data_IF_383123013174
#
_entry.id   IF_383123013174
#
_cell.length_a   1.000
_cell.length_b   1.000
_cell.length_c   1.000
_cell.angle_alpha   90.00
_cell.angle_beta   90.00
_cell.angle_gamma   90.00
#
_symmetry.space_group_name_H-M   'P 1'
#
loop_
_entity.id
_entity.type
_entity.pdbx_description
1 polymer ?
#
# COMPACT_ATOMS: atom_id res chain seq x y z
N UNK A 1 -26.94 -6.44 31.52
CA UNK A 1 -26.70 -6.77 30.14
C UNK A 1 -27.43 -5.70 29.35
N UNK A 2 -25.92 -4.80 28.80
CA UNK A 2 -26.47 -3.72 27.76
C UNK A 2 -26.87 -3.75 26.29
N UNK A 3 -28.02 -3.35 25.58
CA UNK A 3 -28.06 -3.62 24.52
C UNK A 3 -26.96 -3.02 23.52
N UNK A 4 -26.29 -4.39 22.66
CA UNK A 4 -25.58 -4.03 21.75
C UNK A 4 -26.00 -2.77 20.65
N UNK A 5 -24.86 -1.66 20.70
CA UNK A 5 -25.70 -0.55 19.29
C UNK A 5 -25.39 -1.71 18.05
N UNK A 6 -26.46 -1.12 16.89
CA UNK A 6 -26.45 -1.70 15.70
C UNK A 6 -25.16 -0.80 15.11
N UNK A 7 -24.57 -1.74 14.48
CA UNK A 7 -23.32 -1.30 13.37
C UNK A 7 -24.45 -1.25 11.82
N UNK A 8 -24.76 0.54 12.43
CA UNK A 8 -25.16 1.07 10.90
C UNK A 8 -23.95 1.45 10.08
N UNK A 9 -22.99 0.60 9.08
CA UNK A 9 -22.10 1.24 8.58
C UNK A 9 -23.25 2.20 7.30
N UNK A 10 -23.51 2.95 7.43
CA UNK A 10 -24.14 3.77 6.54
C UNK A 10 -23.09 4.38 5.79
N UNK A 11 -22.83 3.98 4.57
CA UNK A 11 -21.88 4.40 3.00
C UNK A 11 -22.02 5.99 3.62
N UNK A 12 -20.97 6.58 3.77
CA UNK A 12 -20.84 7.94 3.95
C UNK A 12 -20.82 8.32 2.86
N UNK A 13 -21.36 8.79 1.55
CA UNK A 13 -21.10 9.37 0.23
C UNK A 13 -20.64 10.73 0.53
N UNK A 14 -19.48 11.21 0.48
CA UNK A 14 -19.17 12.16 0.67
C UNK A 14 -19.49 12.88 -0.39
N UNK A 15 -21.01 13.08 -0.74
CA UNK A 15 -21.80 13.54 -1.85
C UNK A 15 -22.75 14.80 -1.42
N UNK A 16 -21.55 15.88 -1.32
CA UNK A 16 -21.46 17.15 -1.49
C UNK A 16 -20.13 17.90 -0.85
N UNK A 17 -19.67 18.77 -1.57
CA UNK A 17 -18.70 20.11 -1.82
C UNK A 17 -18.95 20.64 -0.49
N UNK A 18 -18.60 19.52 0.59
CA UNK A 18 -19.07 20.32 1.88
C UNK A 18 -17.73 21.02 1.80
N UNK A 19 -17.77 21.92 3.03
CA UNK A 19 -16.53 23.13 3.01
C UNK A 19 -15.83 22.44 4.39
N UNK A 20 -16.61 21.32 4.91
CA UNK A 20 -15.74 20.81 5.71
C UNK A 20 -14.66 19.77 5.54
N UNK A 21 -13.35 19.93 6.35
CA UNK A 21 -12.73 18.71 5.89
C UNK A 21 -12.98 17.34 6.54
N UNK A 22 -12.76 16.69 5.42
CA UNK A 22 -12.73 15.04 5.64
C UNK A 22 -11.73 14.55 6.14
N UNK A 23 -11.95 13.89 7.24
CA UNK A 23 -10.45 12.77 7.38
C UNK A 23 -10.25 12.20 6.21
N UNK A 24 -8.64 11.89 6.02
CA UNK A 24 -8.51 11.02 5.02
C UNK A 24 -8.72 9.61 4.75
N UNK A 25 -8.28 9.12 6.28
CA UNK A 25 -8.58 7.88 6.56
C UNK A 25 -10.36 7.34 5.79
N UNK A 26 -11.39 7.70 5.91
CA UNK A 26 -12.38 7.38 5.87
C UNK A 26 -12.62 7.38 4.30
N UNK A 27 -11.61 8.40 3.55
CA UNK A 27 -12.50 8.43 2.20
C UNK A 27 -10.80 8.14 1.04
N UNK A 28 -9.99 8.12 2.00
CA UNK A 28 -9.33 7.57 0.83
C UNK A 28 -7.76 6.57 1.68
N UNK A 29 -6.90 6.60 0.86
CA UNK A 29 -5.72 5.77 1.53
C UNK A 29 -4.24 6.27 1.02
N UNK A 30 -3.64 6.91 2.02
CA UNK A 30 -2.16 6.97 2.21
C UNK A 30 -1.14 5.45 2.19
N UNK A 31 -0.80 4.84 1.32
CA UNK A 31 0.23 3.58 1.33
C UNK A 31 1.66 3.50 1.69
N UNK A 32 1.94 4.73 1.75
CA UNK A 32 3.25 4.77 2.42
C UNK A 32 3.69 6.95 2.52
N UNK A 33 3.78 6.51 3.61
CA UNK A 33 4.63 7.96 3.97
C UNK A 33 5.30 9.15 3.05
N UNK A 34 6.23 8.55 1.85
CA UNK A 34 7.21 8.56 1.35
C UNK A 34 6.14 9.11 -0.72
N UNK A 35 4.39 8.45 -0.42
CA UNK A 35 4.02 8.74 -1.44
C UNK A 35 3.58 9.94 -2.00
N UNK A 36 3.54 10.74 -3.36
CA UNK A 36 3.26 11.73 -3.79
C UNK A 36 1.58 11.62 -4.53
N UNK A 37 0.54 10.32 -4.27
CA UNK A 37 -0.29 10.44 -4.10
C UNK A 37 -1.09 9.50 -3.29
N UNK A 38 -2.22 9.55 -3.07
CA UNK A 38 -2.91 8.56 -2.39
C UNK A 38 -4.31 8.21 -3.04
N UNK A 39 -5.02 7.33 -2.56
CA UNK A 39 -5.77 6.43 -3.20
C UNK A 39 -7.28 6.45 -2.86
N UNK A 40 -8.42 7.02 -3.76
CA UNK A 40 -9.75 7.51 -3.13
C UNK A 40 -10.37 5.96 -3.00
N UNK A 41 -10.83 6.21 -1.94
CA UNK A 41 -11.29 4.67 -1.22
C UNK A 41 -12.97 4.76 -2.33
N UNK A 42 -13.89 5.78 -2.23
CA UNK A 42 -14.71 6.37 -2.64
C UNK A 42 -14.74 7.67 -3.62
N UNK A 43 -15.73 8.24 -4.46
CA UNK A 43 -15.87 8.97 -5.06
C UNK A 43 -15.67 10.14 -4.56
N UNK A 44 -14.80 11.01 -4.61
CA UNK A 44 -14.47 11.88 -4.59
C UNK A 44 -14.56 13.11 -5.63
N UNK A 45 -15.43 14.37 -5.12
CA UNK A 45 -16.48 15.52 -5.70
C UNK A 45 -15.22 16.44 -5.29
N UNK A 46 -15.29 17.30 -6.55
CA UNK A 46 -14.66 18.10 -6.80
C UNK A 46 -14.71 19.55 -5.54
N UNK A 47 -13.89 20.23 -4.90
CA UNK A 47 -14.30 21.12 -3.67
C UNK A 47 -13.97 20.22 -2.58
N UNK A 48 -14.06 18.81 -2.50
CA UNK A 48 -14.07 17.83 -1.17
C UNK A 48 -12.68 18.63 -0.50
N UNK A 49 -12.32 18.71 0.58
CA UNK A 49 -11.16 19.29 1.24
C UNK A 49 -10.91 17.85 2.05
N UNK A 50 -9.52 17.32 1.87
CA UNK A 50 -9.32 15.60 2.60
C UNK A 50 -8.18 16.48 3.54
N UNK A 51 -8.14 16.52 4.97
CA UNK A 51 -7.47 16.10 5.81
C UNK A 51 -6.18 14.73 5.93
N UNK A 52 -4.99 15.60 5.60
CA UNK A 52 -4.06 14.40 5.23
C UNK A 52 -2.69 14.86 6.51
N UNK A 53 -1.76 14.16 6.42
CA UNK A 53 -0.90 14.23 6.99
C UNK A 53 0.30 15.67 7.15
N UNK A 54 -0.08 16.08 5.64
CA UNK A 54 1.20 16.90 5.27
C UNK A 54 -0.01 18.07 5.01
N UNK A 55 -0.91 18.20 5.59
CA UNK A 55 -2.06 18.95 5.43
C UNK A 55 -3.16 19.20 4.87
N UNK A 56 -4.04 19.86 4.47
CA UNK A 56 -5.45 20.11 4.20
C UNK A 56 -5.19 20.08 2.23
N UNK A 57 -5.97 18.81 1.32
CA UNK A 57 -5.63 18.99 -0.15
C UNK A 57 -6.77 19.02 -0.73
N UNK A 58 -7.56 20.23 -1.28
CA UNK A 58 -8.76 20.33 -2.03
C UNK A 58 -8.88 19.68 -3.11
N UNK A 59 -9.88 19.32 -3.45
CA UNK A 59 -9.97 18.14 -4.64
C UNK A 59 -10.31 18.77 -5.78
N UNK A 60 -9.31 18.72 -6.93
CA UNK A 60 -9.75 19.74 -8.03
C UNK A 60 -11.11 19.36 -9.27
N UNK A 61 -11.04 17.99 -9.06
CA UNK A 61 -11.74 17.38 -9.97
C UNK A 61 -12.68 16.30 -9.51
N UNK A 62 -13.98 15.38 -10.24
CA UNK A 62 -14.49 14.00 -9.32
C UNK A 62 -13.21 13.28 -9.86
N UNK A 63 -13.28 12.48 -8.50
CA UNK A 63 -12.25 11.24 -8.80
C UNK A 63 -12.98 10.13 -8.58
N UNK A 64 -12.37 9.30 -9.10
CA UNK A 64 -13.28 7.54 -9.14
C UNK A 64 -12.59 6.85 -7.83
N UNK A 65 -13.35 6.00 -7.50
CA UNK A 65 -12.56 4.94 -6.32
C UNK A 65 -11.90 4.56 -7.44
N UNK A 66 -10.47 4.21 -6.82
CA UNK A 66 -9.41 3.31 -7.14
C UNK A 66 -8.44 3.83 -7.46
N UNK A 67 -8.70 5.39 -8.25
CA UNK A 67 -7.87 6.50 -8.82
C UNK A 67 -6.98 7.48 -7.38
N UNK A 68 -5.73 7.87 -8.14
CA UNK A 68 -4.91 8.33 -7.71
C UNK A 68 -5.09 9.84 -7.26
N UNK A 69 -4.78 10.54 -6.29
CA UNK A 69 -5.04 11.54 -6.08
C UNK A 69 -3.32 12.61 -5.68
N UNK A 70 -3.35 13.36 -6.39
CA UNK A 70 -2.15 14.24 -5.88
C UNK A 70 -2.27 14.98 -4.56
N UNK A 71 -1.06 14.36 -3.59
CA UNK A 71 -1.20 14.74 -2.24
C UNK A 71 -0.52 16.35 -2.32
N UNK A 72 0.92 16.60 -2.87
CA UNK A 72 1.32 18.07 -3.33
C UNK A 72 1.11 18.18 -4.35
N UNK A 73 2.13 19.29 -5.00
CA UNK A 73 2.56 19.76 -6.13
C UNK A 73 3.97 18.71 -6.91
N UNK A 74 3.30 18.37 -8.03
CA UNK A 74 4.57 17.44 -8.64
C UNK A 74 5.39 18.63 -9.68
N UNK A 75 5.64 18.62 -10.11
CA UNK A 75 6.64 19.16 -11.40
C UNK A 75 6.87 18.32 -12.66
N UNK A 76 6.37 18.94 -13.87
CA UNK A 76 6.78 18.54 -14.94
C UNK A 76 7.89 17.77 -14.69
N UNK A 77 8.61 16.28 -15.44
CA UNK A 77 9.20 15.92 -15.50
C UNK A 77 9.64 15.29 -13.68
N UNK A 78 8.66 15.13 -12.89
CA UNK A 78 9.07 15.49 -11.37
C UNK A 78 8.33 13.70 -11.44
N UNK A 79 9.14 12.84 -10.57
CA UNK A 79 8.60 11.49 -9.94
C UNK A 79 7.75 11.31 -9.52
N UNK A 80 6.61 10.41 -9.72
CA UNK A 80 5.39 9.97 -9.30
C UNK A 80 5.57 8.95 -8.18
N UNK A 81 5.25 8.93 -7.08
CA UNK A 81 5.89 7.65 -6.38
C UNK A 81 4.30 6.76 -5.85
N UNK A 82 4.41 5.67 -5.17
CA UNK A 82 3.08 5.19 -4.83
C UNK A 82 3.98 4.19 -3.96
N UNK A 83 3.45 3.52 -2.71
CA UNK A 83 4.07 2.89 -2.35
C UNK A 83 5.56 2.48 -2.03
N UNK A 84 6.15 3.56 -1.93
CA UNK A 84 7.50 4.20 -2.29
C UNK A 84 8.19 4.03 -3.47
N UNK A 85 7.51 3.47 -4.35
CA UNK A 85 7.74 3.54 -5.64
C UNK A 85 7.78 3.97 -7.10
N UNK A 86 8.48 4.68 -7.96
CA UNK A 86 8.15 5.29 -8.89
C UNK A 86 7.55 4.79 -9.53
N UNK A 87 6.35 4.72 -10.12
CA UNK A 87 5.33 4.78 -10.82
C UNK A 87 5.37 4.92 -12.27
N UNK A 88 5.86 5.98 -12.35
CA UNK A 88 5.88 7.06 -13.62
C UNK A 88 6.63 8.66 -13.46
N UNK A 89 6.85 9.70 -14.27
CA UNK A 89 7.36 10.76 -14.30
C UNK A 89 5.47 11.69 -14.50
N UNK A 90 5.53 12.95 -14.13
CA UNK A 90 4.82 13.74 -14.59
C UNK A 90 4.60 14.33 -16.16
N UNK A 91 3.70 14.44 -16.71
CA UNK A 91 4.39 15.00 -18.14
C UNK A 91 4.09 16.47 -17.91
N UNK A 92 3.37 17.31 -17.05
CA UNK A 92 3.10 18.57 -17.00
C UNK A 92 3.31 18.35 -15.55
N UNK A 93 2.86 20.03 -15.06
CA UNK A 93 2.63 20.38 -13.38
C UNK A 93 1.34 19.69 -13.24
N UNK A 94 1.33 19.30 -11.88
CA UNK A 94 0.25 18.47 -11.08
C UNK A 94 0.15 19.16 -9.65
N UNK A 95 -1.17 19.76 -9.56
CA UNK A 95 -1.60 20.64 -8.27
C UNK A 95 -1.71 19.33 -7.26
N UNK A 96 -1.67 19.62 -5.96
CA UNK A 96 -2.34 18.98 -4.75
C UNK A 96 -3.29 18.74 -5.31
N UNK A 97 -4.48 18.12 -5.25
CA UNK A 97 -5.61 17.27 -5.09
C UNK A 97 -5.99 17.03 -6.68
N UNK A 98 -5.33 17.16 -7.77
CA UNK A 98 -5.96 17.02 -9.44
C UNK A 98 -5.66 15.02 -9.51
N UNK A 99 -6.15 14.82 -10.13
CA UNK A 99 -6.35 13.56 -10.31
C UNK A 99 -5.08 12.93 -11.13
N UNK A 100 -4.32 11.87 -10.75
CA UNK A 100 -3.18 11.19 -11.13
C UNK A 100 -3.45 10.01 -12.09
N UNK A 101 -3.53 10.37 -13.77
CA UNK A 101 -3.54 9.24 -14.66
C UNK A 101 -2.91 9.71 -15.48
N UNK A 102 -3.36 8.43 -16.92
CA UNK A 102 -2.68 8.62 -18.01
C UNK A 102 -2.62 10.26 -18.80
N UNK A 103 -3.46 11.08 -18.56
CA UNK A 103 -3.32 11.82 -19.27
C UNK A 103 -2.15 13.22 -18.99
N UNK A 104 -1.87 12.63 -17.45
CA UNK A 104 -0.57 13.70 -16.77
C UNK A 104 0.72 12.56 -16.28
N UNK A 105 0.64 11.38 -16.14
CA UNK A 105 1.71 10.33 -15.95
C UNK A 105 2.05 9.80 -17.02
N UNK A 106 2.96 9.56 -17.16
CA UNK A 106 3.89 8.58 -18.27
C UNK A 106 4.71 7.46 -17.49
N UNK A 107 5.19 6.48 -19.02
CA UNK A 107 5.76 5.35 -18.06
C UNK A 107 7.52 6.33 -18.28
N UNK A 108 8.23 6.28 -17.60
CA UNK A 108 9.66 6.66 -17.82
C UNK A 108 10.66 5.25 -17.83
N UNK A 109 11.59 5.62 -18.40
CA UNK A 109 13.02 4.53 -17.83
C UNK A 109 13.74 5.27 -16.86
N UNK A 110 13.75 4.51 -15.81
CA UNK A 110 14.14 4.89 -14.60
C UNK A 110 15.72 3.53 -14.15
N UNK A 111 16.23 4.27 -13.97
CA UNK A 111 17.64 3.27 -13.11
C UNK A 111 17.37 3.24 -11.80
N UNK A 112 16.80 1.76 -11.69
CA UNK A 112 16.75 1.09 -10.06
C UNK A 112 18.39 0.75 -9.37
N UNK A 113 18.55 1.25 -8.57
CA UNK A 113 19.96 1.26 -7.52
C UNK A 113 18.84 0.05 -6.95
N UNK A 114 19.33 -1.32 -7.35
CA UNK A 114 19.02 -2.75 -7.04
C UNK A 114 20.36 -3.32 -5.91
N UNK A 115 20.31 -2.44 -5.02
CA UNK A 115 21.20 -3.25 -3.82
C UNK A 115 20.60 -4.64 -3.85
N UNK A 116 21.36 -5.23 -3.86
CA UNK A 116 21.09 -7.03 -3.64
C UNK A 116 21.81 -7.06 -2.01
N UNK A 117 20.90 -8.22 -1.19
CA UNK A 117 22.07 -8.13 -0.39
C UNK A 117 22.29 -7.40 1.20
N UNK A 118 21.82 -6.15 1.19
CA UNK A 118 22.74 -5.15 1.50
C UNK A 118 22.34 -5.37 3.27
N UNK A 119 21.05 -6.71 4.03
CA UNK A 119 20.72 -6.22 4.55
C UNK A 119 21.17 -8.12 5.45
N UNK A 120 21.91 -8.81 4.02
CA UNK A 120 22.76 -10.09 5.05
C UNK A 120 23.36 -9.98 5.29
N UNK A 121 23.83 -10.84 7.23
CA UNK A 121 24.35 -11.13 7.72
C UNK A 121 24.43 -12.15 7.88
N UNK A 122 26.26 -12.42 8.15
CA UNK A 122 26.61 -14.51 8.35
C UNK A 122 25.59 -14.98 9.65
N UNK A 123 24.95 -16.17 8.95
CA UNK A 123 24.43 -16.93 10.24
C UNK A 123 25.36 -17.11 11.38
N UNK A 124 25.32 -16.26 12.77
CA UNK A 124 26.29 -16.92 13.50
C UNK A 124 25.59 -18.48 14.74
N UNK A 125 26.45 -19.21 14.35
CA UNK A 125 26.59 -20.66 15.36
C UNK A 125 26.14 -20.27 16.43
N UNK A 126 25.41 -21.07 17.11
CA UNK A 126 25.71 -20.94 19.01
C UNK A 126 27.10 -21.88 19.22
N UNK A 127 27.50 -22.01 19.88
CA UNK A 127 28.98 -23.04 20.33
C UNK A 127 28.27 -24.01 20.58
N UNK A 128 27.09 -23.97 21.73
CA UNK A 128 26.25 -25.00 22.12
C UNK A 128 24.65 -25.43 21.57
N UNK A 129 24.84 -26.13 20.79
CA UNK A 129 23.14 -25.98 20.19
C UNK A 129 22.17 -27.03 20.87
N UNK A 130 21.00 -26.38 21.13
CA UNK A 130 20.32 -27.06 21.99
C UNK A 130 19.89 -28.10 21.52
N UNK A 131 19.40 -29.39 21.96
CA UNK A 131 18.68 -30.44 21.56
C UNK A 131 17.61 -30.62 22.51
N UNK A 132 17.06 -31.99 21.31
CA UNK A 132 15.64 -31.96 21.97
C UNK A 132 15.31 -33.65 21.06
N UNK A 133 14.45 -34.23 21.63
CA UNK A 133 13.84 -35.84 21.59
C UNK A 133 13.14 -35.64 20.01
N UNK A 134 13.67 -35.92 19.18
CA UNK A 134 13.07 -36.15 17.75
C UNK A 134 12.42 -37.11 17.62
N UNK A 135 11.65 -37.83 16.77
CA UNK A 135 11.25 -38.96 16.19
C UNK A 135 12.29 -39.58 15.00
N UNK A 136 12.99 -40.18 15.28
CA UNK A 136 13.42 -41.22 14.36
C UNK A 136 12.52 -41.99 13.14
N UNK A 137 12.52 -41.83 12.34
CA UNK A 137 11.59 -42.31 11.15
C UNK A 137 12.62 -43.86 10.46
N UNK A 138 12.09 -44.74 9.98
CA UNK A 138 12.61 -45.88 9.21
C UNK A 138 13.49 -45.72 8.38
N UNK A 139 13.17 -44.26 7.51
CA UNK A 139 14.36 -44.46 6.60
C UNK A 139 15.76 -43.67 7.03
N UNK A 140 15.34 -43.59 8.14
CA UNK A 140 16.43 -42.24 9.32
C UNK A 140 16.59 -41.25 9.22
N UNK A 141 15.72 -40.68 8.77
CA UNK A 141 15.50 -39.09 9.00
C UNK A 141 15.02 -38.96 10.03
N UNK A 142 15.57 -37.50 10.84
CA UNK A 142 14.65 -37.10 11.85
C UNK A 142 14.26 -35.98 12.18
N UNK A 143 12.20 -36.07 12.88
CA UNK A 143 11.64 -35.17 12.71
C UNK A 143 11.26 -34.29 14.03
N UNK A 144 10.93 -33.20 14.18
CA UNK A 144 10.59 -32.76 15.65
C UNK A 144 8.82 -33.12 15.86
N UNK A 145 8.11 -32.79 14.99
CA UNK A 145 6.50 -33.53 14.47
C UNK A 145 5.85 -34.25 13.42
N UNK A 146 4.71 -34.78 13.24
CA UNK A 146 4.37 -35.23 11.89
C UNK A 146 4.67 -33.93 10.88
N UNK A 147 4.49 -34.43 9.71
CA UNK A 147 4.18 -34.20 8.48
C UNK A 147 3.48 -32.76 7.99
N UNK A 148 3.49 -31.43 7.74
CA UNK A 148 3.17 -30.78 7.61
C UNK A 148 2.75 -30.66 5.98
N UNK A 149 1.55 -30.68 5.61
CA UNK A 149 1.03 -30.72 4.03
C UNK A 149 1.17 -29.17 4.05
N UNK A 150 1.68 -29.01 2.78
CA UNK A 150 0.83 -27.69 2.22
C UNK A 150 0.27 -27.69 0.80
N UNK A 151 -0.91 -27.27 1.01
CA UNK A 151 -1.54 -27.49 -0.32
C UNK A 151 -2.12 -26.03 -1.83
N UNK A 152 -1.32 -25.93 -2.22
CA UNK A 152 -1.07 -24.59 -3.41
C UNK A 152 -2.20 -25.11 -4.29
N UNK A 153 -3.37 -23.70 -4.23
CA UNK A 153 -4.44 -23.98 -5.42
C UNK A 153 -4.10 -23.53 -6.62
N UNK A 154 -2.86 -22.44 -6.53
CA UNK A 154 -2.37 -22.26 -7.61
C UNK A 154 -1.15 -22.34 -8.34
N UNK A 155 -0.84 -22.46 -9.14
CA UNK A 155 0.78 -23.05 -9.40
C UNK A 155 1.53 -22.15 -9.16
N UNK A 156 1.35 -20.64 -9.23
CA UNK A 156 2.11 -19.26 -8.85
C UNK A 156 2.58 -18.83 -7.55
N UNK A 157 2.06 -19.65 -6.52
CA UNK A 157 2.24 -20.04 -5.36
C UNK A 157 2.62 -21.51 -4.77
N UNK A 158 3.68 -22.56 -5.70
CA UNK A 158 3.93 -23.27 -5.83
C UNK A 158 5.54 -23.11 -4.91
N UNK A 159 5.71 -22.23 -5.59
CA UNK A 159 7.08 -21.79 -5.40
C UNK A 159 7.18 -20.98 -4.02
N UNK A 160 6.45 -20.47 -3.48
CA UNK A 160 6.25 -20.18 -2.24
C UNK A 160 6.21 -21.18 -0.64
N UNK A 161 5.36 -22.27 -1.39
CA UNK A 161 5.24 -23.41 -0.49
C UNK A 161 6.05 -24.07 0.28
#
# INVERSE_FOLDING_TARGET
MEPSKPRGEGLTIAARGSSEPVEMLDVAVLLNPNDGVFIAKQPLLPRTVVRTPEGEVKVAQMIPPGHKVALKHIPAGGEVRRYNQIIGVATQDIEAGQHVHTQNLATAEFSRDYAFCVDAKPTEYVAEPATFMGIVRPDGRVATRNFIGILSSVNCSATVA
#
